data_IF_387452084930
#
_entry.id   IF_387452084930
#
_cell.length_a   1.000
_cell.length_b   1.000
_cell.length_c   1.000
_cell.angle_alpha   90.00
_cell.angle_beta   90.00
_cell.angle_gamma   90.00
#
_symmetry.space_group_name_H-M   'P 1'
#
loop_
_entity.id
_entity.type
_entity.pdbx_description
1 polymer ?
#
# COMPACT_ATOMS: atom_id res chain seq x y z
N UNK A 1 4.83 -1.20 -12.49
CA UNK A 1 4.17 -1.04 -13.03
C UNK A 1 2.86 -0.78 -13.30
N UNK A 2 2.11 0.61 -13.66
CA UNK A 2 0.80 0.39 -13.66
C UNK A 2 0.11 -0.18 -15.46
N UNK A 3 -0.68 -1.39 -14.62
CA UNK A 3 -1.55 -1.70 -15.87
C UNK A 3 -2.64 -1.12 -16.26
N UNK A 4 -3.29 -0.58 -15.35
CA UNK A 4 -4.65 0.26 -15.85
C UNK A 4 -4.54 1.56 -15.69
N UNK A 5 -4.85 2.64 -15.82
CA UNK A 5 -4.97 4.02 -15.97
C UNK A 5 -5.28 4.74 -14.27
N UNK A 6 -4.72 5.22 -13.80
CA UNK A 6 -5.81 5.51 -12.54
C UNK A 6 -6.67 6.90 -12.93
N UNK A 7 -7.97 6.56 -12.54
CA UNK A 7 -8.81 7.60 -12.43
C UNK A 7 -9.71 7.36 -11.49
N UNK A 8 -9.90 8.55 -11.16
CA UNK A 8 -10.11 9.06 -9.40
C UNK A 8 -11.52 9.94 -9.62
N UNK A 9 -12.66 9.57 -8.97
CA UNK A 9 -13.92 11.00 -9.16
C UNK A 9 -13.87 11.48 -7.28
N UNK A 10 -13.89 12.37 -7.53
CA UNK A 10 -13.96 13.56 -5.63
C UNK A 10 -15.46 12.90 -5.46
N UNK A 11 -15.60 12.75 -4.47
CA UNK A 11 -16.82 12.63 -3.74
C UNK A 11 -17.63 13.69 -3.27
N UNK A 12 -18.91 13.67 -3.47
CA UNK A 12 -19.50 15.36 -3.19
C UNK A 12 -19.23 16.22 -1.89
N UNK A 13 -18.26 15.72 -1.51
CA UNK A 13 -17.77 16.79 0.15
C UNK A 13 -16.17 16.69 -0.48
N UNK A 14 -15.54 16.63 -1.64
CA UNK A 14 -14.10 16.60 -2.14
C UNK A 14 -13.33 16.31 -0.91
N UNK A 15 -13.19 15.54 0.03
CA UNK A 15 -12.03 15.18 1.25
C UNK A 15 -11.98 13.91 0.58
N UNK A 16 -13.01 13.10 0.24
CA UNK A 16 -12.86 11.52 0.10
C UNK A 16 -12.82 11.59 -1.92
N UNK A 17 -12.12 10.58 -2.51
CA UNK A 17 -11.96 9.94 -3.84
C UNK A 17 -12.17 8.43 -4.17
N UNK A 18 -13.05 8.36 -4.74
CA UNK A 18 -13.46 6.62 -5.24
C UNK A 18 -12.62 6.71 -6.58
N UNK A 19 -12.16 5.01 -6.48
CA UNK A 19 -11.89 4.48 -7.86
C UNK A 19 -12.99 4.11 -9.00
N UNK A 20 -12.87 5.04 -10.14
CA UNK A 20 -13.82 4.98 -10.92
C UNK A 20 -13.67 4.11 -11.67
N UNK A 21 -12.49 2.79 -11.84
CA UNK A 21 -12.70 1.83 -12.63
C UNK A 21 -11.60 1.14 -11.41
N UNK A 22 -11.67 -0.44 -11.95
CA UNK A 22 -10.40 -1.24 -11.27
C UNK A 22 -8.90 -0.68 -11.54
N UNK A 23 -8.19 -0.45 -10.18
CA UNK A 23 -6.76 0.08 -10.59
C UNK A 23 -6.16 -1.55 -10.53
N UNK A 24 -5.40 -1.93 -11.50
CA UNK A 24 -4.34 -2.57 -11.47
C UNK A 24 -2.61 -2.14 -11.43
N UNK A 25 -2.10 -2.58 -10.45
CA UNK A 25 -0.72 -2.44 -10.32
C UNK A 25 -0.08 -3.86 -10.29
N UNK A 26 1.44 -3.81 -11.00
CA UNK A 26 2.01 -4.65 -11.29
C UNK A 26 3.69 -4.79 -10.28
N UNK A 27 3.67 -5.61 -10.07
CA UNK A 27 4.79 -6.01 -9.13
C UNK A 27 5.53 -6.81 -9.80
N UNK A 28 6.56 -7.04 -10.66
CA UNK A 28 7.47 -7.84 -10.88
C UNK A 28 6.95 -9.59 -11.25
N UNK A 29 5.75 -8.42 -11.76
CA UNK A 29 4.63 -10.06 -12.67
C UNK A 29 3.75 -10.33 -12.09
N UNK A 30 3.82 -9.84 -10.52
CA UNK A 30 2.09 -10.21 -10.00
C UNK A 30 1.52 -8.71 -9.98
N UNK A 31 0.10 -9.04 -9.86
CA UNK A 31 -0.82 -8.18 -9.73
C UNK A 31 -1.57 -7.85 -8.68
N UNK A 32 -1.20 -6.36 -8.31
CA UNK A 32 -2.83 -6.41 -7.28
C UNK A 32 -3.62 -4.85 -7.45
N UNK A 33 -4.90 -5.55 -7.55
CA UNK A 33 -6.02 -4.93 -7.93
C UNK A 33 -6.98 -4.65 -7.01
N UNK A 34 -7.41 -3.21 -7.11
CA UNK A 34 -8.07 -2.51 -6.54
C UNK A 34 -9.43 -2.36 -7.15
N UNK A 35 -10.63 -2.45 -6.06
CA UNK A 35 -11.71 -2.42 -6.79
C UNK A 35 -12.43 -1.59 -7.32
N UNK A 36 -12.71 -1.09 -8.22
CA UNK A 36 -13.96 -0.20 -8.76
C UNK A 36 -14.26 -0.24 -7.25
N UNK A 37 -14.73 1.60 -6.99
CA UNK A 37 -15.47 1.75 -5.82
C UNK A 37 -14.83 1.79 -4.75
N UNK A 38 -13.07 1.61 -4.42
CA UNK A 38 -12.79 1.72 -3.10
C UNK A 38 -12.26 2.78 -3.10
N UNK A 39 -12.76 3.65 -2.17
CA UNK A 39 -12.89 5.22 -1.52
C UNK A 39 -11.40 5.15 -0.97
N UNK A 40 -10.80 5.95 -1.34
CA UNK A 40 -9.39 6.14 -0.67
C UNK A 40 -9.26 7.96 -0.38
N UNK A 41 -9.29 7.84 0.81
CA UNK A 41 -8.48 9.61 1.22
C UNK A 41 -7.30 10.40 1.32
N UNK A 42 -6.22 9.28 0.20
CA UNK A 42 -5.55 9.52 -0.06
C UNK A 42 -4.42 10.18 1.25
N UNK A 43 -4.83 9.89 2.62
CA UNK A 43 -4.55 10.41 4.12
C UNK A 43 -4.43 9.18 4.82
N UNK A 44 -4.18 8.25 4.75
CA UNK A 44 -3.70 7.44 5.22
C UNK A 44 -1.74 8.02 5.93
N UNK A 45 -1.12 8.08 4.82
CA UNK A 45 -0.28 9.32 5.29
C UNK A 45 -0.44 10.00 6.21
N UNK A 46 0.05 9.81 7.28
CA UNK A 46 -0.29 10.74 8.08
C UNK A 46 -0.39 11.87 7.94
N UNK A 47 -1.32 12.95 8.42
CA UNK A 47 -1.59 14.56 8.12
C UNK A 47 -0.69 15.31 8.36
N UNK A 48 0.44 14.81 9.16
CA UNK A 48 1.43 16.02 9.57
C UNK A 48 2.93 15.88 7.92
N UNK A 49 2.80 14.89 7.69
CA UNK A 49 3.50 14.81 6.24
C UNK A 49 2.77 15.30 4.98
N UNK A 50 1.39 15.89 5.09
CA UNK A 50 0.39 17.15 4.35
C UNK A 50 1.54 17.79 3.92
N UNK A 51 2.34 18.60 5.28
CA UNK A 51 2.55 20.20 4.74
C UNK A 51 4.43 19.98 4.01
N UNK A 52 4.91 18.64 4.21
CA UNK A 52 6.15 18.33 3.28
C UNK A 52 5.45 18.14 2.17
N UNK A 53 4.69 17.00 1.83
CA UNK A 53 4.25 16.86 0.52
C UNK A 53 2.57 16.73 0.20
N UNK A 54 2.14 17.43 -1.22
CA UNK A 54 1.16 17.61 -1.92
C UNK A 54 0.10 16.32 -1.46
N UNK A 55 -1.00 16.51 -1.25
CA UNK A 55 -2.15 15.18 -1.88
C UNK A 55 -2.06 14.51 -2.97
N UNK A 56 -1.20 15.25 -4.24
CA UNK A 56 -1.32 14.12 -5.00
C UNK A 56 0.14 14.72 -5.38
N UNK A 57 0.95 13.49 -6.32
CA UNK A 57 1.80 13.56 -6.86
C UNK A 57 2.72 11.92 -7.48
N UNK A 58 3.68 12.09 -7.54
CA UNK A 58 3.98 11.11 -8.43
C UNK A 58 4.07 9.45 -7.74
N UNK A 59 3.75 10.07 -6.56
CA UNK A 59 3.38 8.51 -5.87
C UNK A 59 2.14 7.96 -5.36
N UNK A 60 1.48 8.63 -5.92
CA UNK A 60 -0.20 8.82 -5.92
C UNK A 60 -0.50 6.98 -5.78
N UNK A 61 -0.08 6.50 -7.13
CA UNK A 61 -0.58 5.14 -7.59
C UNK A 61 0.04 4.11 -6.15
N UNK A 62 0.79 4.62 -5.82
CA UNK A 62 1.73 3.60 -4.50
C UNK A 62 1.04 4.08 -3.28
N UNK A 63 -0.10 5.19 -2.71
CA UNK A 63 -0.45 5.10 -2.05
C UNK A 63 -2.10 4.67 -2.18
N UNK A 64 -2.10 4.52 -3.27
CA UNK A 64 -3.90 3.80 -3.29
C UNK A 64 -3.50 2.44 -3.26
N UNK A 65 -2.85 1.67 -4.12
CA UNK A 65 -1.76 0.36 -3.22
C UNK A 65 -2.05 -0.25 -2.09
N UNK A 66 -1.12 0.96 -1.29
CA UNK A 66 -0.43 0.66 0.21
C UNK A 66 -1.96 0.72 0.98
N UNK A 67 -3.37 1.99 0.59
CA UNK A 67 -4.62 1.96 1.23
C UNK A 67 -5.17 0.69 1.14
N UNK A 68 -5.69 0.09 -0.06
CA UNK A 68 -6.05 -1.13 -0.44
C UNK A 68 -5.40 -2.10 0.77
N UNK A 69 -4.03 -2.57 0.63
CA UNK A 69 -3.51 -3.16 1.25
C UNK A 69 -3.54 -2.73 3.14
N UNK A 70 -4.13 -2.11 3.00
CA UNK A 70 -4.38 -1.48 4.87
C UNK A 70 -5.50 -1.43 5.60
N UNK A 71 -6.52 -1.59 3.88
CA UNK A 71 -7.72 -1.73 4.44
C UNK A 71 -8.31 -2.72 4.66
N UNK A 72 -9.48 -2.91 4.93
CA UNK A 72 -10.12 -4.29 5.77
C UNK A 72 -10.69 -5.70 4.11
N UNK A 73 -10.33 -4.84 3.18
CA UNK A 73 -11.10 -5.66 1.83
C UNK A 73 -9.72 -5.99 1.36
N UNK A 74 -7.86 -6.04 1.64
CA UNK A 74 -7.18 -6.61 0.90
C UNK A 74 -7.38 -7.93 1.25
N UNK A 75 -7.81 -8.79 -0.08
CA UNK A 75 -7.73 -10.15 -0.43
C UNK A 75 -6.55 -10.73 -0.58
N UNK A 76 -5.40 -10.31 -0.91
CA UNK A 76 -3.70 -10.70 -1.43
C UNK A 76 -3.20 -11.52 0.02
N UNK A 77 -3.40 -11.52 1.08
CA UNK A 77 -2.30 -11.89 2.02
C UNK A 77 -1.20 -11.43 2.74
N UNK A 78 -1.19 -9.91 2.00
CA UNK A 78 -0.10 -9.00 2.10
C UNK A 78 -0.41 -8.22 3.06
N UNK A 79 1.08 -8.99 4.50
CA UNK A 79 0.66 -8.35 5.63
C UNK A 79 1.10 -6.55 5.70
N UNK A 80 1.12 -6.07 7.10
CA UNK A 80 1.48 -4.77 6.97
C UNK A 80 2.96 -4.44 6.87
N UNK A 81 3.84 -5.20 7.20
CA UNK A 81 5.33 -4.88 6.68
C UNK A 81 5.75 -5.58 5.35
N UNK A 82 4.94 -6.46 4.27
CA UNK A 82 5.12 -6.47 2.92
C UNK A 82 4.56 -5.22 2.19
N UNK A 83 3.16 -4.92 3.05
CA UNK A 83 2.52 -3.26 2.30
C UNK A 83 3.57 -2.08 2.35
N UNK A 84 4.06 -2.37 3.19
CA UNK A 84 4.96 -0.90 3.54
C UNK A 84 6.15 -1.24 2.23
N UNK A 85 6.79 -2.23 2.13
CA UNK A 85 7.82 -2.63 1.34
C UNK A 85 7.11 -2.60 -0.46
N UNK A 86 6.26 -2.95 -0.64
CA UNK A 86 5.20 -2.55 -1.88
C UNK A 86 5.02 -1.22 -2.05
N UNK A 87 4.97 -0.20 -1.00
CA UNK A 87 4.70 1.25 -0.40
C UNK A 87 6.08 1.67 -1.20
N UNK A 88 7.43 1.17 -0.46
CA UNK A 88 8.60 2.02 -0.92
C UNK A 88 8.49 1.46 -2.56
N UNK A 89 8.69 0.49 -2.69
CA UNK A 89 8.98 -0.08 -4.42
C UNK A 89 8.28 0.36 -5.52
N UNK A 90 6.80 0.56 -5.38
CA UNK A 90 6.26 1.33 -6.25
C UNK A 90 6.80 2.99 -6.38
N UNK A 91 6.94 3.42 -5.08
CA UNK A 91 7.72 5.24 -5.19
C UNK A 91 9.16 4.96 -5.88
N UNK A 92 9.71 3.87 -6.13
CA UNK A 92 11.11 3.88 -6.49
C UNK A 92 10.68 3.45 -8.31
N UNK A 93 10.00 2.72 -8.64
CA UNK A 93 9.46 2.40 -9.78
C UNK A 93 9.05 3.86 -10.44
N UNK A 94 8.13 4.70 -9.83
CA UNK A 94 7.79 5.78 -9.88
C UNK A 94 8.42 7.03 -10.11
N UNK A 95 10.34 7.03 -9.86
CA UNK A 95 10.79 7.90 -9.60
C UNK A 95 10.84 9.02 -8.74
N UNK A 96 10.23 8.77 -7.30
CA UNK A 96 10.05 9.54 -6.50
C UNK A 96 11.42 9.14 -5.77
N UNK A 97 11.89 10.43 -5.28
CA UNK A 97 13.78 10.74 -5.13
C UNK A 97 14.22 10.27 -3.83
N UNK A 98 14.99 9.24 -3.35
CA UNK A 98 15.40 8.44 -2.87
C UNK A 98 15.18 9.38 -1.08
N UNK A 99 15.41 10.34 -0.65
CA UNK A 99 14.83 10.68 0.11
C UNK A 99 13.71 10.96 0.70
N UNK A 100 12.95 11.31 -0.48
CA UNK A 100 11.57 11.33 0.04
C UNK A 100 11.02 10.31 -0.19
N UNK A 101 11.11 8.71 -0.79
CA UNK A 101 10.90 7.69 -0.13
C UNK A 101 11.02 6.82 1.19
N UNK A 102 11.79 7.22 1.10
CA UNK A 102 12.56 6.57 2.41
C UNK A 102 11.84 7.73 3.93
N UNK A 103 11.80 8.72 3.37
CA UNK A 103 11.02 9.50 4.80
C UNK A 103 9.58 8.85 4.50
N UNK A 104 8.96 8.56 3.71
CA UNK A 104 7.83 8.17 3.80
C UNK A 104 7.41 6.49 4.31
N UNK A 105 8.55 6.15 3.95
CA UNK A 105 8.22 4.01 4.14
C UNK A 105 8.71 4.01 5.78
N UNK A 106 9.20 5.33 6.35
CA UNK A 106 9.38 5.26 7.78
C UNK A 106 8.60 6.14 8.55
N UNK A 107 7.86 6.43 8.11
CA UNK A 107 6.93 7.10 8.49
C UNK A 107 5.34 6.01 8.45
N UNK A 108 5.48 5.41 7.66
CA UNK A 108 4.43 4.26 7.75
C UNK A 108 4.95 3.38 8.56
N UNK A 109 5.95 2.74 8.67
CA UNK A 109 6.68 1.51 9.22
C UNK A 109 6.46 2.30 11.01
N UNK A 110 6.67 3.40 11.33
CA UNK A 110 6.37 4.08 13.12
C UNK A 110 5.16 4.23 13.18
N UNK A 111 4.14 4.81 11.89
CA UNK A 111 2.80 5.53 12.67
C UNK A 111 1.63 4.56 11.94
N UNK A 112 1.87 3.43 10.99
CA UNK A 112 0.95 2.96 10.20
C UNK A 112 -0.25 2.34 10.79
N UNK A 113 0.18 1.30 11.89
CA UNK A 113 0.00 0.49 12.33
C UNK A 113 -1.46 0.83 13.32
N UNK A 114 -2.28 2.22 13.51
CA UNK A 114 -3.14 2.67 13.51
C UNK A 114 -4.39 2.81 12.56
N UNK A 115 -3.54 2.29 11.50
CA UNK A 115 -4.45 2.77 10.08
C UNK A 115 -4.44 1.39 9.83
N UNK A 116 -4.23 0.31 9.92
CA UNK A 116 -4.28 -1.18 9.76
C UNK A 116 -5.70 -1.87 9.92
N UNK A 117 -6.06 -2.26 9.24
CA UNK A 117 -7.44 -2.45 9.61
C UNK A 117 -7.66 -4.35 9.43
N UNK A 118 -8.17 -4.84 10.60
CA UNK A 118 -8.67 -6.28 10.24
C UNK A 118 -9.14 -6.58 8.75
N UNK A 119 -8.50 -8.41 7.89
CA UNK A 119 -9.21 -8.37 6.49
C UNK A 119 -10.23 -9.04 6.82
N UNK A 120 -11.24 -9.20 6.04
CA UNK A 120 -12.85 -9.86 6.21
C UNK A 120 -12.09 -11.22 5.28
N UNK A 121 -11.14 -11.67 4.55
CA UNK A 121 -11.22 -12.86 3.94
C UNK A 121 -9.30 -13.42 3.86
N UNK A 122 -8.53 -12.85 3.79
CA UNK A 122 -7.41 -13.13 3.81
C UNK A 122 -6.02 -12.05 4.63
N UNK A 123 -6.04 -11.88 5.96
CA UNK A 123 -5.27 -11.23 6.57
C UNK A 123 -3.91 -11.91 6.71
N UNK A 124 -3.14 -12.96 5.87
CA UNK A 124 -1.94 -13.67 5.55
C UNK A 124 -1.55 -13.37 7.08
N UNK A 125 -0.25 -13.63 7.18
CA UNK A 125 0.58 -13.99 8.36
C UNK A 125 0.23 -12.77 9.38
N UNK A 126 0.11 -12.43 10.63
CA UNK A 126 0.04 -11.11 11.30
C UNK A 126 1.65 -11.12 11.86
N UNK A 127 2.10 -10.24 11.38
CA UNK A 127 3.68 -9.94 12.85
C UNK A 127 3.39 -10.10 14.21
N UNK A 128 3.63 -10.88 14.61
CA UNK A 128 3.57 -11.19 15.77
C UNK A 128 4.90 -10.34 17.19
N UNK A 129 5.77 -10.19 15.75
CA UNK A 129 7.37 -9.43 16.44
C UNK A 129 8.11 -8.79 15.01
N UNK A 130 8.97 -8.02 15.55
CA UNK A 130 10.13 -7.34 14.98
C UNK A 130 10.85 -8.45 13.78
N UNK A 131 10.86 -9.65 14.58
CA UNK A 131 11.87 -10.32 13.90
C UNK A 131 11.06 -11.74 14.41
N UNK A 132 10.20 -11.91 14.10
CA UNK A 132 9.56 -13.65 14.08
C UNK A 132 10.39 -14.88 13.10
N UNK A 133 10.54 -15.55 13.86
CA UNK A 133 11.26 -17.17 13.05
C UNK A 133 10.20 -18.18 13.18
N UNK A 134 9.21 -17.71 13.73
CA UNK A 134 8.68 -19.01 13.42
C UNK A 134 8.34 -19.90 12.01
N UNK A 135 8.47 -21.14 11.81
CA UNK A 135 8.33 -22.00 10.79
C UNK A 135 6.82 -20.82 9.62
N UNK A 136 5.77 -20.84 10.40
CA UNK A 136 4.51 -20.03 9.23
C UNK A 136 5.09 -19.01 9.02
N UNK A 137 6.06 -17.51 9.39
CA UNK A 137 6.43 -16.73 9.10
C UNK A 137 8.06 -17.08 8.14
N UNK A 138 8.41 -17.88 8.14
CA UNK A 138 9.42 -18.49 6.57
C UNK A 138 8.86 -18.65 5.87
N UNK A 139 7.67 -19.69 5.96
CA UNK A 139 7.65 -19.80 4.81
C UNK A 139 6.04 -18.97 3.92
N UNK A 140 5.56 -17.97 4.43
CA UNK A 140 5.13 -16.74 4.19
C UNK A 140 6.00 -15.87 4.12
N UNK A 141 6.96 -15.69 4.39
CA UNK A 141 8.11 -14.56 3.82
C UNK A 141 8.88 -15.08 2.40
N UNK A 142 9.24 -16.26 2.68
CA UNK A 142 9.56 -17.14 1.42
C UNK A 142 8.90 -17.02 0.37
N UNK A 143 7.86 -17.40 0.23
CA UNK A 143 6.66 -17.49 -0.36
C UNK A 143 6.56 -16.04 -1.52
N UNK A 144 6.47 -15.04 -0.33
CA UNK A 144 6.10 -13.38 -0.81
C UNK A 144 7.24 -12.87 -1.50
N UNK A 145 8.43 -12.86 -0.96
CA UNK A 145 9.98 -12.82 -1.53
C UNK A 145 9.90 -13.72 -3.16
N UNK A 146 9.51 -14.44 -2.55
CA UNK A 146 9.46 -15.35 -4.55
C UNK A 146 9.16 -14.93 -5.89
N UNK A 147 7.70 -13.89 -4.95
CA UNK A 147 6.15 -13.91 -5.82
C UNK A 147 6.63 -12.18 -6.33
N UNK A 148 6.79 -11.26 -5.01
CA UNK A 148 7.26 -10.15 -5.40
C UNK A 148 8.63 -9.48 -5.62
N UNK A 149 9.87 -10.51 -5.20
CA UNK A 149 11.12 -10.01 -5.39
C UNK A 149 11.58 -8.50 -4.95
N UNK A 150 11.02 -8.08 -3.71
CA UNK A 150 11.09 -7.02 -2.78
C UNK A 150 12.22 -7.35 -1.92
#
# INVERSE_FOLDING_TARGET
MEVTKLILHPLVNGEKNELYQEYVYEINGYQIKVPQGFVTDLASVPRIFWSIFPPFGKYTPAAIVHDFLYSKYNTTGINRTLADKVFLFIMEELGVGYLKRKAMYRAVRSFGERSWKEKLKNDGYKDKAVVDRTEEALIYYEKWNKILKL
#
